data_IF_749012764372
#
_entry.id   IF_749012764372
#
_cell.length_a   1.000
_cell.length_b   1.000
_cell.length_c   1.000
_cell.angle_alpha   90.00
_cell.angle_beta   90.00
_cell.angle_gamma   90.00
#
_symmetry.space_group_name_H-M   'P 1'
#
loop_
_entity.id
_entity.type
_entity.pdbx_description
1 polymer ?
#
# COMPACT_ATOMS: atom_id res chain seq x y z
N UNK A 1 3.90 6.98 -16.24
CA UNK A 1 2.82 6.51 -15.85
C UNK A 1 2.55 5.47 -15.14
N UNK A 2 2.08 5.15 -13.82
CA UNK A 2 1.44 3.27 -13.48
C UNK A 2 1.16 2.83 -14.63
N UNK A 3 1.64 1.31 -14.92
CA UNK A 3 0.78 0.27 -15.68
C UNK A 3 0.42 -0.65 -15.50
N UNK A 4 -0.75 -0.96 -16.16
CA UNK A 4 -1.75 -1.93 -15.30
C UNK A 4 -1.22 -3.70 -16.02
N UNK A 5 -1.14 -4.04 -15.08
CA UNK A 5 -0.51 -6.04 -15.16
C UNK A 5 -1.36 -6.68 -14.39
N UNK A 6 -1.79 -8.02 -15.22
CA UNK A 6 -2.64 -9.10 -14.45
C UNK A 6 -1.25 -9.71 -13.64
N UNK A 7 -1.99 -10.72 -12.48
CA UNK A 7 -1.27 -11.46 -11.57
C UNK A 7 -1.60 -11.06 -10.52
N UNK A 8 -0.85 -11.68 -9.28
CA UNK A 8 -0.78 -11.36 -7.88
C UNK A 8 0.12 -10.84 -7.26
N UNK A 9 -0.49 -9.69 -6.62
CA UNK A 9 1.12 -8.41 -6.18
C UNK A 9 1.39 -9.26 -4.99
N UNK A 10 0.81 -10.24 -4.17
CA UNK A 10 1.51 -10.77 -3.09
C UNK A 10 2.53 -11.87 -3.40
N UNK A 11 3.00 -12.02 -4.44
CA UNK A 11 4.01 -13.24 -5.43
C UNK A 11 5.22 -11.94 -5.87
N UNK A 12 4.68 -10.95 -6.04
CA UNK A 12 5.86 -9.71 -6.44
C UNK A 12 6.01 -9.91 -7.58
N UNK A 13 5.34 -9.71 -8.46
CA UNK A 13 5.48 -10.08 -10.22
C UNK A 13 6.71 -9.06 -10.12
N UNK A 14 7.15 -8.58 -11.25
CA UNK A 14 7.99 -7.53 -12.56
C UNK A 14 8.90 -6.87 -11.82
N UNK A 15 9.64 -7.67 -11.11
CA UNK A 15 10.32 -7.19 -10.11
C UNK A 15 10.31 -6.29 -9.38
N UNK A 16 9.39 -6.41 -8.56
CA UNK A 16 8.09 -5.68 -7.36
C UNK A 16 9.16 -5.85 -6.26
N UNK A 17 9.61 -4.77 -5.48
CA UNK A 17 10.79 -4.90 -4.28
C UNK A 17 9.83 -4.42 -2.90
N UNK A 18 8.40 -3.62 -3.62
CA UNK A 18 7.68 -3.10 -2.21
C UNK A 18 6.43 -3.29 -2.90
N UNK A 19 5.65 -3.58 -2.10
CA UNK A 19 3.75 -3.25 -2.34
C UNK A 19 3.42 -2.38 -1.07
N UNK A 20 2.34 -1.96 -1.57
CA UNK A 20 1.29 -1.12 -0.67
C UNK A 20 0.10 -1.76 -0.60
N UNK A 21 -0.48 -1.56 0.53
CA UNK A 21 -2.10 -1.48 0.44
C UNK A 21 -2.85 -0.54 1.46
N UNK A 22 -3.94 -0.45 1.13
CA UNK A 22 -4.70 0.44 2.10
C UNK A 22 -5.45 -0.28 3.31
N UNK A 23 -5.09 0.24 4.48
CA UNK A 23 -5.42 0.36 5.57
C UNK A 23 -6.40 0.98 6.50
N UNK A 24 -7.39 0.52 7.50
CA UNK A 24 -7.44 1.26 8.28
C UNK A 24 -7.05 1.33 9.49
N UNK A 25 -7.88 3.07 10.29
CA UNK A 25 -7.06 2.91 11.51
C UNK A 25 -7.55 2.36 12.94
N UNK A 26 -8.12 1.18 12.65
CA UNK A 26 -8.83 0.47 13.32
C UNK A 26 -7.74 -0.85 13.88
N UNK A 27 -6.67 -1.35 12.83
CA UNK A 27 -5.55 -1.58 13.08
C UNK A 27 -5.98 -3.17 13.08
N UNK A 28 -7.11 -3.75 11.76
CA UNK A 28 -7.75 -4.66 11.54
C UNK A 28 -7.61 -5.01 10.33
N UNK A 29 -6.97 -5.95 10.05
CA UNK A 29 -6.97 -6.79 8.64
C UNK A 29 -7.71 -8.05 8.01
N UNK A 30 -9.27 -7.63 8.73
CA UNK A 30 -9.70 -9.01 8.23
C UNK A 30 -10.66 -9.12 7.40
N UNK A 31 -10.41 -8.67 6.64
CA UNK A 31 -10.95 -8.60 4.93
C UNK A 31 -10.14 -8.00 3.27
N UNK A 32 -10.37 -8.85 3.00
CA UNK A 32 -9.52 -8.43 1.61
C UNK A 32 -8.56 -8.87 1.14
N UNK A 33 -7.77 -7.94 0.56
CA UNK A 33 -5.98 -8.28 0.50
C UNK A 33 -5.39 -7.91 1.62
N UNK A 34 -6.06 -7.13 2.80
CA UNK A 34 -5.16 -6.63 3.87
C UNK A 34 -5.07 -8.36 4.84
N UNK A 35 -6.33 -9.04 5.09
CA UNK A 35 -6.21 -10.42 5.35
C UNK A 35 -5.67 -11.47 4.61
N UNK A 36 -5.47 -11.64 3.31
CA UNK A 36 -4.43 -12.18 2.81
C UNK A 36 -3.14 -11.72 2.88
N UNK A 37 -2.67 -10.64 3.29
CA UNK A 37 -1.39 -10.19 3.34
C UNK A 37 -1.27 -10.50 4.87
N UNK A 38 -1.57 -10.53 5.85
CA UNK A 38 -2.09 -10.69 7.58
C UNK A 38 -1.65 -12.40 7.61
N UNK A 39 -2.73 -13.19 6.68
CA UNK A 39 -1.99 -14.24 6.29
C UNK A 39 -0.84 -14.95 6.20
N UNK A 40 -0.09 -14.58 4.98
CA UNK A 40 1.04 -15.00 4.05
C UNK A 40 2.08 -13.81 4.82
N UNK A 41 2.25 -12.41 5.10
CA UNK A 41 3.48 -11.84 5.78
C UNK A 41 2.82 -11.78 6.92
N UNK A 42 3.10 -12.33 7.88
CA UNK A 42 2.89 -11.80 9.25
C UNK A 42 3.75 -10.46 9.74
N UNK A 43 4.66 -10.44 9.55
CA UNK A 43 5.36 -9.27 10.03
C UNK A 43 4.59 -7.94 9.24
N UNK A 44 3.97 -7.60 8.03
CA UNK A 44 3.01 -6.95 7.80
C UNK A 44 1.93 -6.24 8.92
N UNK A 45 1.42 -7.64 9.20
CA UNK A 45 0.34 -7.41 10.63
C UNK A 45 1.02 -6.85 11.71
N UNK A 46 1.78 -7.41 12.02
CA UNK A 46 2.76 -6.62 13.36
C UNK A 46 2.70 -5.32 13.24
N UNK A 47 3.64 -4.93 12.00
CA UNK A 47 3.92 -3.66 12.13
C UNK A 47 2.72 -2.95 12.08
N UNK A 48 1.63 -3.33 12.09
CA UNK A 48 0.33 -2.43 11.75
C UNK A 48 -0.32 -2.37 13.42
N UNK A 49 0.07 -3.70 14.17
CA UNK A 49 -0.52 -3.43 15.47
C UNK A 49 0.38 -2.67 16.30
N UNK A 50 1.48 -2.47 16.19
CA UNK A 50 2.78 -1.55 16.61
C UNK A 50 2.89 -0.12 15.91
N UNK A 51 1.57 0.49 14.97
CA UNK A 51 1.27 1.47 14.77
C UNK A 51 2.12 2.38 15.34
N UNK A 52 2.48 3.95 14.80
CA UNK A 52 3.67 4.62 15.89
C UNK A 52 2.10 6.12 16.49
N UNK A 53 0.97 5.64 15.62
CA UNK A 53 -0.24 6.88 16.48
C UNK A 53 -1.16 5.31 16.46
N UNK A 54 -2.30 6.16 17.70
CA UNK A 54 -3.56 5.29 17.33
C UNK A 54 -5.07 5.75 16.70
N UNK A 55 -5.72 5.40 15.76
CA UNK A 55 -6.94 5.48 15.91
C UNK A 55 -6.63 6.53 14.40
N UNK A 56 -7.81 7.87 14.29
CA UNK A 56 -7.83 9.10 13.13
C UNK A 56 -6.39 9.69 13.08
N UNK A 57 -5.42 9.56 14.11
CA UNK A 57 -4.22 10.08 14.22
C UNK A 57 -2.92 9.36 13.07
N UNK A 58 -3.36 8.02 13.10
CA UNK A 58 -2.84 7.21 11.60
C UNK A 58 -3.15 7.78 10.46
N UNK A 59 -4.36 8.41 10.18
CA UNK A 59 -4.30 8.82 8.40
C UNK A 59 -3.61 9.41 7.85
N UNK A 60 -3.47 9.34 6.95
CA UNK A 60 -2.12 9.55 6.01
C UNK A 60 -0.51 9.54 6.58
N UNK A 61 -0.22 8.21 7.30
CA UNK A 61 0.63 7.85 7.82
C UNK A 61 0.74 6.83 7.06
N UNK A 62 1.87 5.86 7.47
CA UNK A 62 2.16 4.40 7.05
C UNK A 62 2.99 3.41 7.99
N UNK A 63 2.51 2.13 8.02
CA UNK A 63 3.86 1.54 8.50
C UNK A 63 4.48 0.29 7.88
N UNK A 64 5.68 0.07 7.81
CA UNK A 64 6.43 -0.56 6.84
C UNK A 64 6.96 -1.98 7.82
N UNK A 65 7.07 -3.19 7.06
CA UNK A 65 7.78 -4.43 7.48
C UNK A 65 7.96 -4.87 6.03
N UNK A 66 9.28 -6.03 6.08
CA UNK A 66 10.35 -6.23 5.31
C UNK A 66 9.43 -7.82 5.44
N UNK A 67 9.16 -8.43 4.37
CA UNK A 67 8.57 -10.11 4.48
C UNK A 67 9.29 -11.17 5.23
N UNK A 68 10.50 -10.58 5.26
CA UNK A 68 10.98 -12.06 6.08
C UNK A 68 12.63 -10.92 6.34
N UNK A 69 13.75 -11.88 7.17
CA UNK A 69 15.13 -11.29 7.47
C UNK A 69 15.96 -11.46 6.24
N UNK A 70 15.99 -11.66 5.22
CA UNK A 70 16.28 -11.25 3.73
C UNK A 70 16.55 -10.17 3.73
N UNK A 71 15.19 -9.15 4.00
CA UNK A 71 14.83 -7.70 3.65
C UNK A 71 15.09 -7.53 2.24
N UNK A 72 14.55 -7.82 1.37
CA UNK A 72 14.47 -8.01 -0.09
C UNK A 72 13.10 -7.85 -0.55
N UNK A 73 12.31 -7.62 0.04
CA UNK A 73 10.68 -7.08 -0.36
C UNK A 73 10.34 -6.80 1.02
N UNK A 74 9.56 -5.27 0.78
CA UNK A 74 8.61 -4.84 1.88
C UNK A 74 7.65 -4.32 1.49
N UNK A 75 6.31 -4.32 2.42
CA UNK A 75 5.28 -3.87 2.37
C UNK A 75 4.99 -2.74 3.38
N UNK A 76 4.32 -2.23 2.31
CA UNK A 76 3.93 -0.68 3.23
C UNK A 76 2.43 -0.83 3.62
N UNK A 77 1.88 -0.51 4.84
CA UNK A 77 0.56 -0.57 5.32
C UNK A 77 0.36 1.37 5.28
N UNK A 78 -0.73 1.66 4.70
CA UNK A 78 -0.79 2.63 4.35
C UNK A 78 -2.18 3.18 5.28
N UNK A 79 -2.28 4.20 5.55
CA UNK A 79 -3.49 4.81 6.85
C UNK A 79 -4.43 5.46 5.72
N UNK A 80 -4.96 4.90 5.07
CA UNK A 80 -6.44 6.00 4.26
C UNK A 80 -7.73 5.75 4.03
N UNK A 81 -7.70 5.23 5.54
CA UNK A 81 -9.56 5.22 5.72
C UNK A 81 -9.16 4.79 7.26
N UNK A 82 -11.10 5.55 7.50
CA UNK A 82 -11.41 5.90 9.27
C UNK A 82 -11.79 4.48 9.55
N UNK A 83 -12.87 4.43 10.44
CA UNK A 83 -13.23 3.03 11.20
C UNK A 83 -14.10 2.46 10.01
N UNK A 84 -14.23 1.23 10.47
CA UNK A 84 -15.11 0.15 9.27
C UNK A 84 -17.02 0.77 10.24
N UNK A 85 -17.46 0.35 9.13
CA UNK A 85 -18.66 0.65 8.88
C UNK A 85 -20.02 2.01 8.99
N UNK A 86 -18.71 2.91 7.86
CA UNK A 86 -18.74 4.29 6.99
C UNK A 86 -19.31 3.87 5.54
N UNK A 87 -20.26 4.46 5.11
CA UNK A 87 -20.86 4.21 3.61
C UNK A 87 -19.82 4.53 2.58
N UNK A 88 -18.38 5.47 3.12
CA UNK A 88 -17.07 5.75 2.87
C UNK A 88 -16.39 5.91 3.78
N UNK A 89 -15.64 5.36 3.99
CA UNK A 89 -14.35 5.13 5.16
C UNK A 89 -13.27 5.59 4.16
N UNK A 90 -12.98 5.85 2.95
CA UNK A 90 -11.70 6.12 2.16
C UNK A 90 -11.40 7.95 2.60
N UNK A 91 -10.53 8.28 2.95
CA UNK A 91 -10.00 9.81 2.99
C UNK A 91 -9.33 9.95 1.97
N UNK A 92 -9.49 11.00 0.69
CA UNK A 92 -8.72 11.00 -0.06
C UNK A 92 -7.45 11.69 -0.04
N UNK A 93 -7.21 12.69 0.95
CA UNK A 93 -5.94 13.54 1.58
C UNK A 93 -5.23 12.57 2.20
N UNK A 94 -5.77 11.67 3.10
CA UNK A 94 -4.42 10.79 3.90
C UNK A 94 -4.17 10.11 2.60
N UNK A 95 -5.24 9.64 1.88
CA UNK A 95 -4.37 8.55 0.63
C UNK A 95 -3.37 9.12 -0.11
N UNK A 96 -3.28 10.33 -0.60
CA UNK A 96 -2.28 11.14 -1.38
C UNK A 96 -1.10 11.46 -0.51
N UNK A 97 -1.83 11.87 1.07
CA UNK A 97 -0.39 12.21 1.91
C UNK A 97 0.59 10.11 2.24
N UNK A 98 -0.08 9.99 2.32
CA UNK A 98 0.43 8.61 2.64
C UNK A 98 1.35 7.60 1.48
N UNK A 99 0.93 7.76 0.05
CA UNK A 99 1.41 7.64 -0.91
C UNK A 99 2.49 8.17 -1.28
N UNK A 100 2.79 9.75 -1.30
CA UNK A 100 3.20 10.47 -1.26
C UNK A 100 4.71 10.27 0.30
N UNK A 101 4.27 9.91 1.23
CA UNK A 101 5.28 9.68 2.30
C UNK A 101 5.81 8.07 1.78
N UNK A 102 5.25 7.38 1.23
CA UNK A 102 5.58 5.63 0.90
C UNK A 102 6.41 6.30 -0.35
N UNK A 103 6.05 6.88 -1.47
CA UNK A 103 6.99 6.97 -2.46
C UNK A 103 8.40 7.69 -2.00
N UNK A 104 8.48 9.11 -1.48
CA UNK A 104 9.77 9.29 -0.16
C UNK A 104 10.51 8.08 0.11
N UNK A 105 9.86 7.31 1.42
CA UNK A 105 10.52 5.91 1.24
C UNK A 105 11.02 4.82 0.60
N UNK A 106 10.35 4.99 -0.56
CA UNK A 106 10.76 3.53 -1.32
C UNK A 106 12.19 4.30 -2.19
N UNK A 107 12.37 5.79 -2.20
CA UNK A 107 13.53 6.31 -3.08
C UNK A 107 14.57 5.99 -2.20
N UNK A 108 14.08 6.34 -0.74
CA UNK A 108 15.44 6.56 0.48
C UNK A 108 16.02 5.04 0.19
N UNK A 109 15.12 4.11 -0.19
CA UNK A 109 15.39 2.39 0.44
C UNK A 109 15.83 2.20 -1.08
N UNK A 110 15.65 2.44 -2.07
CA UNK A 110 16.45 2.16 -3.64
C UNK A 110 17.95 2.94 -3.14
N UNK A 111 18.37 4.07 -2.79
CA UNK A 111 19.41 4.78 -2.63
C UNK A 111 20.35 3.57 -1.51
N UNK A 112 19.86 3.16 -0.82
CA UNK A 112 20.60 2.97 0.36
C UNK A 112 20.34 0.89 0.79
N UNK A 113 19.59 0.71 0.03
CA UNK A 113 19.66 -0.91 0.06
C UNK A 113 19.52 -1.40 -1.51
N UNK A 114 20.21 -2.98 -1.45
CA UNK A 114 19.88 -3.54 -2.98
C UNK A 114 18.71 -4.24 -3.04
N UNK A 115 17.69 -4.06 -2.59
CA UNK A 115 16.43 -4.52 -3.48
C UNK A 115 15.86 -3.79 -4.70
N UNK A 116 14.97 -5.19 -5.16
CA UNK A 116 14.23 -4.33 -6.16
C UNK A 116 13.66 -3.20 -6.95
N UNK A 117 13.96 -2.03 -7.17
CA UNK A 117 13.29 -1.25 -7.26
C UNK A 117 11.53 -1.00 -7.25
N UNK A 118 11.21 -1.54 -7.96
CA UNK A 118 9.78 -1.27 -8.54
C UNK A 118 8.55 -1.66 -7.54
N UNK A 119 7.88 -0.88 -7.89
CA UNK A 119 6.78 -0.17 -6.97
C UNK A 119 5.44 -0.92 -7.43
N UNK A 120 4.47 -1.67 -6.33
CA UNK A 120 3.40 -2.54 -6.91
C UNK A 120 1.95 -1.85 -6.12
N UNK A 121 0.83 -2.00 -6.40
CA UNK A 121 -0.56 -1.62 -5.74
C UNK A 121 -1.32 -2.35 -5.89
N UNK A 122 -2.78 -2.10 -5.45
CA UNK A 122 -3.51 -3.56 -6.14
C UNK A 122 -4.51 -2.59 -6.92
N UNK A 123 -4.90 -3.54 -7.91
CA UNK A 123 -5.99 -2.90 -8.91
C UNK A 123 -6.99 -2.25 -8.09
N UNK A 124 -7.39 -0.90 -8.30
CA UNK A 124 -9.14 -0.71 -7.20
C UNK A 124 -8.85 -0.55 -5.94
N UNK A 125 -7.49 0.13 -5.90
CA UNK A 125 -7.28 0.11 -4.12
C UNK A 125 -7.57 1.63 -3.67
N UNK A 126 -8.37 1.35 -2.37
CA UNK A 126 -9.52 1.78 -1.76
C UNK A 126 -10.80 2.39 -2.55
N UNK A 127 -11.03 1.60 -3.58
CA UNK A 127 -12.28 1.81 -3.86
C UNK A 127 -13.35 0.24 -4.13
N UNK A 128 -12.93 -0.54 -2.87
CA UNK A 128 -14.01 -1.77 -2.55
C UNK A 128 -14.66 -1.38 -1.62
N UNK A 129 -14.43 -1.66 -0.48
CA UNK A 129 -15.31 -1.58 1.05
C UNK A 129 -15.24 -0.50 1.68
N UNK A 130 -13.87 0.05 1.20
CA UNK A 130 -13.49 1.92 1.48
C UNK A 130 -14.29 2.71 0.57
N UNK A 131 -15.10 2.48 -0.70
CA UNK A 131 -15.77 2.85 -1.53
C UNK A 131 -15.31 4.40 -2.27
N UNK A 132 -14.36 4.29 -2.26
CA UNK A 132 -13.66 5.11 -3.12
C UNK A 132 -13.65 5.65 -5.09
N UNK A 133 -13.56 6.10 -5.18
CA UNK A 133 -13.50 6.72 -7.11
C UNK A 133 -12.41 6.02 -7.54
N UNK A 134 -12.18 4.78 -8.61
CA UNK A 134 -11.18 4.77 -9.14
C UNK A 134 -10.62 5.63 -9.97
N UNK A 135 -11.51 6.34 -10.87
CA UNK A 135 -10.82 7.44 -11.12
C UNK A 135 -10.03 8.73 -10.32
N UNK A 136 -10.77 8.84 -9.46
CA UNK A 136 -9.86 10.14 -8.38
C UNK A 136 -8.58 9.26 -7.57
N UNK A 137 -8.60 7.90 -7.29
CA UNK A 137 -7.55 7.20 -6.83
C UNK A 137 -6.23 6.94 -7.71
N UNK A 138 -7.21 7.14 -8.97
CA UNK A 138 -5.88 6.67 -10.39
C UNK A 138 -5.27 7.77 -10.73
N UNK A 139 -5.65 8.97 -10.25
CA UNK A 139 -5.35 10.17 -11.01
C UNK A 139 -4.26 10.48 -9.79
N UNK A 140 -4.67 10.26 -8.69
CA UNK A 140 -3.59 10.53 -7.34
C UNK A 140 -2.30 9.71 -7.71
N UNK A 141 -2.53 8.59 -8.29
CA UNK A 141 -1.21 8.03 -8.66
C UNK A 141 -0.23 8.15 -9.14
N UNK A 142 -1.00 8.87 -10.43
CA UNK A 142 0.03 9.06 -11.22
C UNK A 142 0.34 10.42 -11.03
N UNK A 143 -0.73 11.35 -10.42
CA UNK A 143 0.16 12.73 -10.09
C UNK A 143 1.19 12.44 -9.40
N UNK A 144 1.50 11.63 -7.89
CA UNK A 144 2.24 11.46 -7.40
C UNK A 144 3.52 10.66 -7.75
N UNK A 145 3.66 9.42 -8.82
CA UNK A 145 4.02 8.35 -8.83
C UNK A 145 4.87 9.11 -10.32
N UNK A 146 4.69 9.69 -11.25
CA UNK A 146 5.07 10.28 -12.50
C UNK A 146 6.83 10.02 -12.82
N UNK A 147 7.10 10.92 -11.91
CA UNK A 147 8.81 11.10 -12.08
C UNK A 147 9.39 10.93 -11.03
N UNK A 148 8.98 9.66 -10.22
CA UNK A 148 9.87 8.55 -9.65
C UNK A 148 10.79 7.85 -10.13
N UNK A 149 12.30 7.69 -9.01
CA UNK A 149 13.16 7.42 -9.73
C UNK A 149 12.82 5.14 -9.80
N UNK A 150 11.69 5.09 -9.92
CA UNK A 150 10.79 3.78 -9.99
C UNK A 150 9.92 3.27 -10.62
N UNK A 151 9.90 2.39 -11.61
CA UNK A 151 8.48 1.95 -12.19
C UNK A 151 6.95 1.36 -10.95
N UNK A 152 5.84 1.76 -11.51
CA UNK A 152 4.99 1.58 -11.14
C UNK A 152 3.87 0.54 -11.37
N UNK A 153 3.43 -0.37 -10.97
CA UNK A 153 2.56 -1.51 -11.22
C UNK A 153 1.54 -1.52 -10.55
N UNK A 154 -0.24 -1.73 -11.57
CA UNK A 154 -0.76 -1.93 -10.92
C UNK A 154 -1.34 -3.24 -10.93
N UNK A 155 -1.47 -4.34 -10.14
CA UNK A 155 -1.13 -5.41 -10.13
C UNK A 155 -2.96 -5.83 -10.06
N UNK A 156 -3.56 -6.38 -11.18
CA UNK A 156 -4.88 -7.02 -11.36
C UNK A 156 -5.17 -8.45 -11.51
N UNK A 157 -5.72 -8.43 -10.06
CA UNK A 157 -5.82 -10.56 -9.63
C UNK A 157 -7.54 -10.92 -10.24
N UNK A 158 -6.88 -12.19 -11.15
CA UNK A 158 -8.11 -12.39 -11.72
C UNK A 158 -8.06 -14.31 -11.04
N UNK A 159 -8.81 -14.46 -10.65
CA UNK A 159 -9.15 -15.93 -10.21
C UNK A 159 -8.88 -16.87 -11.32
#
# INVERSE_FOLDING_TARGET
>A
MAQIIDGNLLDFPNDIGFIAHSCNTSNIMGAGIARQIKDRYPLAYEADSHARYEGDNLLGDYSFAWTDATQNQGIYNMYTQSKIGHKRSVDYEAFYLALTRVANNIEWQIAHDDTKPNFGLPWMISCGLAGGSWNVIFSMINDILVDRKFKTYIVKYHE
#
